data_IF_805122605749
#
_entry.id   IF_805122605749
#
_cell.length_a   1.000
_cell.length_b   1.000
_cell.length_c   1.000
_cell.angle_alpha   90.00
_cell.angle_beta   90.00
_cell.angle_gamma   90.00
#
_symmetry.space_group_name_H-M   'P 1'
#
loop_
_entity.id
_entity.type
_entity.pdbx_description
1 polymer ?
#
# COMPACT_ATOMS: atom_id res chain seq x y z
N UNK A 1 13.71 4.29 14.13
CA UNK A 1 12.93 5.11 12.98
C UNK A 1 11.75 4.58 12.60
N UNK A 2 10.73 5.51 11.99
CA UNK A 2 9.20 4.75 12.64
C UNK A 2 8.37 5.45 10.93
N UNK A 3 8.20 3.92 10.51
CA UNK A 3 7.35 3.91 9.07
C UNK A 3 5.92 3.60 9.55
N UNK A 4 4.98 4.37 9.17
CA UNK A 4 3.69 4.27 9.06
C UNK A 4 3.26 3.58 7.46
N UNK A 5 2.45 2.77 7.34
CA UNK A 5 1.97 1.87 6.07
C UNK A 5 0.90 1.92 6.19
N UNK A 6 -0.41 2.50 5.40
CA UNK A 6 -1.62 2.89 5.41
C UNK A 6 -1.87 1.96 4.38
N UNK A 7 -3.66 0.93 4.17
CA UNK A 7 -4.08 0.52 3.67
C UNK A 7 -4.34 1.19 2.20
N UNK A 8 -5.41 0.95 1.34
CA UNK A 8 -5.75 1.32 0.29
C UNK A 8 -6.82 2.49 0.24
N UNK A 9 -6.87 3.45 -0.15
CA UNK A 9 -7.55 4.92 0.23
C UNK A 9 -8.27 4.18 -0.73
N UNK A 10 -9.69 4.26 -0.35
CA UNK A 10 -10.84 4.02 -1.47
C UNK A 10 -11.88 5.12 -1.53
N UNK A 11 -11.63 5.61 -2.84
CA UNK A 11 -12.68 6.65 -3.56
C UNK A 11 -12.67 7.86 -2.67
N UNK A 12 -13.49 8.86 -3.05
CA UNK A 12 -13.49 10.05 -2.25
C UNK A 12 -14.15 9.81 -0.64
N UNK A 13 -14.60 8.81 -0.16
CA UNK A 13 -14.68 8.83 1.68
C UNK A 13 -13.12 8.36 2.19
N UNK A 14 -12.28 7.82 1.75
CA UNK A 14 -11.17 7.38 1.76
C UNK A 14 -9.91 8.74 1.75
N UNK A 15 -10.23 9.28 0.73
CA UNK A 15 -9.46 10.63 0.57
C UNK A 15 -9.96 11.58 1.71
N UNK A 16 -11.08 12.07 1.82
CA UNK A 16 -11.94 12.66 2.65
C UNK A 16 -11.30 12.45 4.25
N UNK A 17 -11.42 10.78 4.58
CA UNK A 17 -11.19 10.14 5.64
C UNK A 17 -9.32 10.60 6.30
N UNK A 18 -8.86 10.36 4.96
CA UNK A 18 -7.27 11.05 5.39
C UNK A 18 -6.85 12.43 5.74
N UNK A 19 -7.74 13.40 4.75
CA UNK A 19 -7.43 14.63 4.83
C UNK A 19 -8.28 15.26 5.81
N UNK A 20 -9.56 14.70 6.51
CA UNK A 20 -10.20 15.46 7.35
C UNK A 20 -10.08 16.30 8.75
N UNK A 21 -9.93 17.30 8.57
CA UNK A 21 -9.50 17.82 9.89
C UNK A 21 -7.43 17.42 10.67
N UNK A 22 -7.17 17.43 8.95
CA UNK A 22 -5.86 16.86 9.31
C UNK A 22 -5.34 15.28 9.61
N UNK A 23 -6.27 14.46 9.54
CA UNK A 23 -6.28 13.13 10.40
C UNK A 23 -5.29 12.25 10.60
N UNK A 24 -4.44 12.11 8.97
CA UNK A 24 -3.44 11.13 8.31
C UNK A 24 -1.70 12.37 9.06
N UNK A 25 -2.12 13.92 9.09
CA UNK A 25 -0.70 14.44 9.64
C UNK A 25 -0.66 14.39 11.45
N UNK A 26 -2.03 14.48 11.90
CA UNK A 26 -2.07 14.21 13.34
C UNK A 26 -1.48 12.53 13.61
N UNK A 27 -2.22 12.00 12.44
CA UNK A 27 -1.39 10.73 13.03
C UNK A 27 -0.47 9.87 13.13
N UNK A 28 0.48 10.78 11.79
CA UNK A 28 2.08 10.53 11.85
C UNK A 28 2.75 11.56 12.73
N UNK A 29 1.92 12.45 13.93
CA UNK A 29 2.61 13.37 14.72
C UNK A 29 2.27 12.27 15.91
N UNK A 30 1.25 11.82 16.22
CA UNK A 30 1.12 11.13 17.30
C UNK A 30 1.64 10.14 17.44
N UNK A 31 2.08 9.07 16.43
CA UNK A 31 3.13 7.70 16.18
C UNK A 31 3.94 8.19 15.78
N UNK A 32 4.78 9.84 16.06
CA UNK A 32 6.10 10.06 15.82
C UNK A 32 6.54 9.23 14.45
N UNK A 33 5.83 8.99 13.06
CA UNK A 33 6.64 8.57 12.11
C UNK A 33 7.03 9.70 11.20
N UNK A 34 8.48 8.88 11.39
CA UNK A 34 9.01 9.55 10.39
C UNK A 34 9.21 9.77 8.84
N UNK A 35 8.64 8.66 8.18
CA UNK A 35 7.96 8.38 7.07
C UNK A 35 6.32 7.69 6.81
N UNK A 36 6.05 7.66 6.01
CA UNK A 36 4.54 7.56 5.48
C UNK A 36 4.05 7.24 4.11
N UNK A 37 3.53 5.48 4.07
CA UNK A 37 3.42 5.45 2.60
C UNK A 37 1.98 4.78 2.64
N UNK A 38 1.09 5.15 1.48
CA UNK A 38 0.01 4.85 1.48
C UNK A 38 -0.34 4.34 0.29
N UNK A 39 -1.37 3.18 0.34
CA UNK A 39 -1.66 2.41 -1.16
C UNK A 39 -2.70 3.54 -1.74
N UNK A 40 -2.43 3.93 -2.27
CA UNK A 40 -3.53 5.26 -3.55
C UNK A 40 -4.42 4.58 -4.66
N UNK A 41 -4.02 3.17 -4.89
CA UNK A 41 -4.60 2.78 -5.99
C UNK A 41 -6.05 2.98 -6.77
N UNK A 42 -6.87 3.00 -5.85
CA UNK A 42 -8.18 3.02 -5.33
C UNK A 42 -8.79 4.39 -4.80
N UNK A 43 -7.83 5.44 -5.12
CA UNK A 43 -7.83 6.68 -4.48
C UNK A 43 -9.59 7.68 -5.51
N UNK A 44 -9.53 7.54 -6.79
CA UNK A 44 -9.99 8.21 -7.54
C UNK A 44 -11.82 7.46 -7.11
N UNK A 45 -12.55 8.04 -7.71
CA UNK A 45 -14.28 7.46 -8.26
C UNK A 45 -14.15 6.49 -9.23
N UNK A 46 -14.79 5.20 -8.55
CA UNK A 46 -14.65 4.01 -9.14
C UNK A 46 -13.60 3.21 -9.76
N UNK A 47 -12.45 3.07 -8.36
CA UNK A 47 -10.91 2.71 -8.69
C UNK A 47 -10.17 3.36 -9.78
N UNK A 48 -8.74 3.25 -9.49
CA UNK A 48 -7.67 3.58 -9.89
C UNK A 48 -7.67 5.15 -9.10
N UNK A 49 -6.22 5.87 -9.77
CA UNK A 49 -5.91 6.85 -9.21
C UNK A 49 -5.55 7.69 -10.43
N UNK A 50 -6.27 9.08 -10.42
CA UNK A 50 -5.83 10.32 -10.84
C UNK A 50 -4.82 11.16 -10.26
N UNK A 51 -4.15 12.44 -11.07
CA UNK A 51 -3.17 13.15 -10.74
C UNK A 51 -3.34 14.12 -9.13
N UNK A 52 -4.96 14.27 -9.01
CA UNK A 52 -5.59 15.08 -8.30
C UNK A 52 -5.58 14.34 -6.92
N UNK A 53 -6.54 12.79 -7.39
CA UNK A 53 -6.55 11.83 -6.09
C UNK A 53 -4.94 11.88 -5.26
N UNK A 54 -3.91 12.04 -6.20
CA UNK A 54 -2.89 11.47 -5.37
C UNK A 54 -2.26 12.36 -4.99
N UNK A 55 -2.50 13.76 -5.54
CA UNK A 55 -2.05 15.25 -4.62
C UNK A 55 -2.70 14.82 -2.97
N UNK A 56 -3.84 15.21 -3.29
CA UNK A 56 -4.96 14.80 -2.29
C UNK A 56 -4.19 13.91 -0.93
N UNK A 57 -3.53 13.06 -1.58
CA UNK A 57 -3.19 12.22 -0.51
C UNK A 57 -1.37 12.28 0.09
N UNK A 58 -0.85 12.94 -0.81
CA UNK A 58 0.67 14.20 -0.64
C UNK A 58 -0.06 15.18 0.45
N UNK A 59 -1.03 15.67 -0.14
CA UNK A 59 -1.34 17.08 1.02
C UNK A 59 -1.75 16.89 2.33
N UNK A 60 -2.14 15.47 2.22
CA UNK A 60 -3.10 14.95 3.71
C UNK A 60 -2.05 14.59 4.64
N UNK A 61 -0.61 14.03 4.00
CA UNK A 61 0.62 13.94 4.79
C UNK A 61 1.33 12.92 4.27
N UNK A 62 1.01 12.09 3.16
CA UNK A 62 2.15 10.83 2.86
C UNK A 62 3.22 11.49 1.94
N UNK A 63 4.57 10.92 2.40
CA UNK A 63 5.29 11.21 1.34
C UNK A 63 5.77 9.85 0.21
N UNK A 64 5.14 9.08 0.22
CA UNK A 64 5.19 7.89 -0.88
C UNK A 64 3.52 7.00 -1.22
N UNK A 65 3.04 7.23 -2.72
CA UNK A 65 1.78 6.58 -2.82
C UNK A 65 2.43 5.10 -3.43
N UNK A 66 1.67 4.01 -3.15
CA UNK A 66 2.09 2.84 -3.81
C UNK A 66 0.98 2.43 -4.33
N UNK A 67 1.36 1.88 -5.60
CA UNK A 67 -0.42 1.08 -6.26
C UNK A 67 -0.61 -0.11 -6.03
N UNK A 68 -1.43 -0.42 -7.02
CA UNK A 68 -1.73 -2.12 -7.53
C UNK A 68 -2.46 -2.54 -8.68
N UNK A 69 -3.25 -3.55 -8.75
CA UNK A 69 -3.76 -3.56 -10.37
C UNK A 69 -4.39 -2.61 -10.27
N UNK A 70 -5.10 -2.00 -10.00
CA UNK A 70 -5.60 -0.96 -10.73
C UNK A 70 -5.24 0.57 -10.99
N UNK A 71 -3.80 0.79 -10.59
CA UNK A 71 -2.96 1.81 -11.12
C UNK A 71 -3.36 2.30 -11.99
N UNK A 72 -3.24 1.37 -13.19
CA UNK A 72 -3.80 2.26 -15.06
C UNK A 72 -5.10 2.64 -15.53
N UNK A 73 -6.29 2.28 -14.43
CA UNK A 73 -7.22 2.50 -14.49
C UNK A 73 -7.84 3.89 -15.03
N UNK A 74 -7.31 4.85 -14.81
CA UNK A 74 -7.34 6.28 -15.65
C UNK A 74 -6.19 7.07 -16.35
N UNK A 75 -6.78 6.92 -17.50
CA UNK A 75 -5.59 7.10 -18.29
C UNK A 75 -4.76 8.49 -17.83
N UNK A 76 -5.00 9.35 -17.21
CA UNK A 76 -4.76 11.10 -16.85
C UNK A 76 -3.56 10.76 -16.11
N UNK A 77 -3.25 9.63 -15.53
CA UNK A 77 -2.66 9.47 -14.40
C UNK A 77 -1.10 8.78 -14.96
N UNK A 78 -1.10 8.27 -16.55
CA UNK A 78 0.12 7.76 -17.09
C UNK A 78 1.18 8.72 -16.66
N UNK A 79 1.26 10.16 -17.73
CA UNK A 79 1.70 11.01 -17.43
C UNK A 79 2.28 11.20 -15.94
N UNK A 80 1.64 11.34 -15.15
CA UNK A 80 1.98 11.83 -13.71
C UNK A 80 2.88 10.48 -12.97
N UNK A 81 2.42 9.63 -13.67
CA UNK A 81 2.90 8.34 -12.95
C UNK A 81 4.73 8.54 -13.23
N UNK A 82 5.18 8.86 -14.85
CA UNK A 82 6.55 8.91 -15.13
C UNK A 82 7.03 10.13 -14.41
N UNK A 83 6.59 11.25 -14.03
CA UNK A 83 7.15 12.12 -13.97
C UNK A 83 7.03 12.61 -11.97
N UNK A 84 6.65 11.51 -11.38
CA UNK A 84 6.26 11.99 -9.97
C UNK A 84 7.62 10.27 -9.30
N UNK A 85 8.24 10.70 -8.60
CA UNK A 85 9.36 9.69 -8.37
C UNK A 85 8.75 9.01 -7.53
N UNK A 86 7.59 10.02 -6.42
CA UNK A 86 6.94 9.12 -5.16
C UNK A 86 5.77 8.85 -5.25
N UNK A 87 4.94 8.60 -6.56
CA UNK A 87 4.11 7.76 -7.08
C UNK A 87 4.34 6.14 -7.80
N UNK A 88 4.27 5.31 -6.62
CA UNK A 88 5.34 3.94 -7.33
C UNK A 88 3.83 3.01 -7.64
N UNK A 89 4.37 1.93 -8.76
CA UNK A 89 3.26 1.10 -9.51
C UNK A 89 3.89 -0.25 -9.31
N UNK A 90 3.30 -1.55 -9.12
CA UNK A 90 3.88 -2.78 -9.13
C UNK A 90 4.69 -3.37 -10.12
N UNK A 91 5.88 -3.10 -9.47
CA UNK A 91 7.59 -3.28 -10.28
C UNK A 91 7.11 -4.49 -11.15
N UNK A 92 7.10 -5.65 -10.93
CA UNK A 92 6.11 -7.11 -11.68
C UNK A 92 5.81 -7.30 -12.95
N UNK A 93 4.85 -5.81 -13.15
CA UNK A 93 4.16 -5.16 -14.60
C UNK A 93 5.45 -5.08 -15.36
N UNK A 94 5.21 -5.30 -16.44
CA UNK A 94 6.49 -5.14 -17.98
C UNK A 94 6.76 -3.54 -17.85
N UNK A 95 8.32 -3.52 -18.22
CA UNK A 95 8.93 -2.52 -17.90
C UNK A 95 8.12 -0.96 -18.84
N UNK A 96 7.71 -1.53 -19.94
CA UNK A 96 7.22 -0.57 -21.09
C UNK A 96 5.73 0.47 -19.86
N UNK A 97 5.47 -0.06 -19.03
CA UNK A 97 4.17 0.30 -18.66
C UNK A 97 4.62 1.48 -18.03
N UNK A 98 4.10 2.56 -17.98
CA UNK A 98 4.05 3.86 -17.60
C UNK A 98 4.71 4.22 -15.75
N UNK A 99 4.90 5.00 -15.55
CA UNK A 99 5.86 4.77 -13.76
C UNK A 99 6.88 4.11 -13.13
N UNK A 100 7.43 3.77 -12.17
CA UNK A 100 8.43 3.33 -12.13
C UNK A 100 7.85 2.29 -10.49
N UNK A 101 8.63 1.32 -10.39
CA UNK A 101 8.45 0.35 -9.43
C UNK A 101 9.07 0.34 -7.85
N UNK A 102 9.99 0.96 -7.87
CA UNK A 102 10.47 1.24 -6.70
C UNK A 102 10.78 3.05 -6.22
N UNK A 103 11.12 3.08 -5.78
CA UNK A 103 11.38 4.81 -5.47
C UNK A 103 12.90 5.25 -3.68
N UNK A 104 13.13 5.91 -3.87
CA UNK A 104 14.20 6.04 -2.87
C UNK A 104 13.91 7.36 -1.98
N UNK A 105 13.14 7.41 -0.97
CA UNK A 105 12.72 8.20 -0.05
C UNK A 105 13.70 8.46 1.27
N UNK A 106 13.81 9.52 1.67
CA UNK A 106 14.49 10.18 3.13
C UNK A 106 13.53 10.07 4.58
N UNK A 107 14.38 9.31 5.29
CA UNK A 107 13.40 9.39 6.39
C UNK A 107 14.41 9.27 7.39
N UNK A 108 14.40 10.91 8.09
CA UNK A 108 15.35 11.08 9.31
C UNK A 108 16.76 10.91 9.35
N UNK A 109 16.66 11.68 7.88
CA UNK A 109 18.39 11.52 7.18
C UNK A 109 18.74 10.16 7.17
N UNK A 110 17.88 8.93 6.88
CA UNK A 110 18.18 7.69 6.09
C UNK A 110 17.51 7.48 4.85
N UNK A 111 18.25 6.65 4.33
CA UNK A 111 17.49 6.37 2.75
C UNK A 111 16.63 4.75 3.00
N UNK A 112 15.42 5.02 2.34
CA UNK A 112 14.55 4.02 2.52
C UNK A 112 14.78 3.68 1.23
N UNK A 113 14.34 2.13 0.49
CA UNK A 113 14.10 1.69 -0.38
C UNK A 113 13.24 1.29 -0.14
N UNK A 114 11.87 2.08 -1.01
CA UNK A 114 10.48 1.26 -0.96
C UNK A 114 10.02 0.64 -2.76
N UNK A 115 9.75 -0.38 -2.19
CA UNK A 115 9.18 -1.57 -3.86
C UNK A 115 7.81 -1.96 -3.45
N UNK A 116 7.15 -1.64 -4.57
CA UNK A 116 5.71 -2.29 -4.81
C UNK A 116 5.69 -3.08 -5.79
N UNK A 117 5.00 -4.32 -5.73
CA UNK A 117 5.10 -5.63 -5.52
C UNK A 117 3.18 -5.71 -5.79
N UNK A 118 2.99 -6.49 -7.17
CA UNK A 118 1.84 -7.54 -7.29
C UNK A 118 1.84 -8.51 -7.37
N UNK A 119 0.92 -9.38 -6.99
CA UNK A 119 0.92 -10.95 -6.69
C UNK A 119 0.08 -11.18 -7.92
N UNK A 120 0.50 -12.74 -7.68
CA UNK A 120 -0.13 -13.44 -9.33
C UNK A 120 -1.03 -14.32 -9.07
N UNK A 121 -1.05 -14.93 -7.68
CA UNK A 121 -2.28 -15.72 -7.00
C UNK A 121 -3.43 -15.34 -6.97
N UNK A 122 -4.41 -15.88 -8.05
CA UNK A 122 -5.71 -15.42 -8.40
C UNK A 122 -5.59 -13.79 -9.44
N UNK A 123 -4.54 -13.34 -9.66
CA UNK A 123 -4.04 -12.08 -9.93
C UNK A 123 -4.06 -11.84 -11.75
N UNK A 124 -3.69 -11.16 -12.24
CA UNK A 124 -2.49 -11.62 -13.58
C UNK A 124 -1.56 -12.27 -13.41
N UNK A 125 -1.37 -12.37 -14.70
CA UNK A 125 0.33 -13.30 -14.94
C UNK A 125 1.26 -12.60 -15.32
N UNK A 126 1.88 -12.15 -13.59
CA UNK A 126 2.85 -11.11 -14.31
C UNK A 126 4.48 -11.71 -14.31
N UNK A 127 5.39 -10.77 -14.24
CA UNK A 127 6.48 -11.41 -13.46
C UNK A 127 6.88 -11.80 -11.79
N UNK A 128 7.79 -12.95 -11.71
CA UNK A 128 7.86 -13.28 -10.34
C UNK A 128 7.67 -12.06 -9.67
N UNK A 129 6.83 -11.88 -8.47
CA UNK A 129 7.55 -10.83 -7.72
C UNK A 129 8.67 -10.96 -6.35
N UNK A 130 8.43 -12.48 -6.78
CA UNK A 130 10.29 -13.06 -5.67
C UNK A 130 11.75 -12.84 -6.69
N UNK A 131 11.77 -12.50 -7.96
CA UNK A 131 13.10 -12.54 -8.70
C UNK A 131 12.83 -11.22 -8.80
N UNK A 132 11.58 -10.63 -8.96
CA UNK A 132 11.77 -8.93 -9.06
C UNK A 132 12.02 -7.91 -8.38
N UNK A 133 12.07 -8.35 -6.86
CA UNK A 133 12.04 -8.39 -5.79
C UNK A 133 13.68 -8.59 -5.42
N UNK A 134 14.30 -9.53 -5.96
CA UNK A 134 15.74 -9.92 -6.12
C UNK A 134 16.61 -8.96 -7.24
N UNK A 135 16.18 -9.18 -7.90
CA UNK A 135 16.47 -7.91 -9.15
C UNK A 135 16.75 -6.44 -8.94
N UNK A 136 15.46 -5.78 -7.71
CA UNK A 136 15.89 -4.53 -7.03
C UNK A 136 16.53 -3.89 -6.01
N UNK A 137 16.39 -5.40 -5.35
CA UNK A 137 17.17 -5.34 -3.85
C UNK A 137 19.34 -5.20 -4.61
N UNK A 138 19.47 -6.48 -5.89
CA UNK A 138 20.53 -6.30 -6.09
C UNK A 138 20.83 -4.90 -6.36
N UNK A 139 20.20 -4.34 -8.19
CA UNK A 139 20.39 -2.82 -8.34
C UNK A 139 20.75 -1.84 -7.40
N UNK A 140 20.21 -2.03 -6.01
CA UNK A 140 20.38 -0.91 -5.07
C UNK A 140 21.14 -1.30 -4.03
N UNK A 141 21.87 -2.43 -3.95
CA UNK A 141 22.88 -2.84 -2.52
C UNK A 141 23.68 -1.85 -2.40
N UNK A 142 23.96 -1.56 -1.48
CA UNK A 142 24.88 -0.44 -0.47
C UNK A 142 24.31 0.82 -1.03
N UNK A 143 22.99 1.67 -1.35
CA UNK A 143 22.35 2.51 -1.25
C UNK A 143 21.30 3.10 -0.36
N UNK A 144 20.62 1.79 0.05
CA UNK A 144 19.95 2.05 1.41
C UNK A 144 20.09 1.84 3.07
N UNK A 145 19.36 2.37 3.51
CA UNK A 145 19.38 2.39 4.99
C UNK A 145 18.51 1.31 5.67
N UNK A 146 17.52 0.93 5.02
CA UNK A 146 16.09 0.50 5.07
C UNK A 146 15.31 0.27 4.03
N UNK A 147 14.44 -1.21 4.08
CA UNK A 147 13.93 -1.72 2.79
C UNK A 147 12.08 -1.88 2.99
N UNK A 148 11.14 -1.54 2.05
CA UNK A 148 9.86 -1.33 2.75
C UNK A 148 9.06 -2.00 1.47
N UNK A 149 8.66 -3.32 1.39
CA UNK A 149 7.67 -3.83 0.75
C UNK A 149 6.69 -3.92 0.84
N UNK A 150 5.82 -3.53 -0.16
CA UNK A 150 4.17 -3.42 -0.16
C UNK A 150 3.82 -4.52 -1.09
N UNK A 151 3.11 -5.21 -0.74
CA UNK A 151 2.36 -6.70 -1.57
C UNK A 151 1.26 -6.69 -1.76
N UNK A 152 0.99 -6.06 -2.75
CA UNK A 152 -0.42 -5.85 -3.63
C UNK A 152 -1.03 -7.15 -4.02
N UNK A 153 -1.25 -8.48 -3.01
CA UNK A 153 -1.96 -9.71 -3.62
C UNK A 153 -3.30 -10.09 -2.83
N UNK A 154 -4.15 -10.89 -3.47
CA UNK A 154 -4.93 -11.37 -3.29
C UNK A 154 -4.74 -12.42 -2.14
N UNK A 155 -3.88 -13.57 -2.83
CA UNK A 155 -3.63 -14.56 -1.76
C UNK A 155 -3.28 -14.64 -0.69
N UNK A 156 -3.38 -14.68 0.99
CA UNK A 156 -2.71 -14.63 2.24
C UNK A 156 -1.37 -15.67 1.74
N UNK A 157 -1.08 -16.70 1.51
CA UNK A 157 -0.12 -17.66 0.84
C UNK A 157 1.11 -16.69 -0.01
N UNK A 158 0.82 -16.60 -0.81
CA UNK A 158 1.70 -15.87 -1.60
C UNK A 158 2.68 -14.54 -0.62
N UNK A 159 1.63 -13.83 0.08
CA UNK A 159 1.85 -12.64 0.84
C UNK A 159 3.41 -12.88 2.11
N UNK A 160 2.69 -14.22 2.44
CA UNK A 160 3.20 -14.67 3.33
C UNK A 160 4.39 -15.51 3.22
N UNK A 161 4.77 -15.85 1.77
CA UNK A 161 5.78 -16.51 0.85
C UNK A 161 6.70 -15.80 0.93
N UNK A 162 6.19 -14.38 0.25
CA UNK A 162 7.13 -13.22 -0.26
C UNK A 162 8.22 -12.75 1.00
N UNK A 163 7.68 -12.40 2.40
CA UNK A 163 7.97 -11.91 3.24
C UNK A 163 8.79 -12.78 4.14
N UNK A 164 8.27 -14.69 4.03
CA UNK A 164 9.09 -15.26 4.66
C UNK A 164 10.83 -15.88 3.82
N UNK A 165 10.60 -15.37 2.52
CA UNK A 165 11.44 -15.14 1.07
C UNK A 165 12.48 -14.23 1.67
N UNK A 166 12.08 -12.95 1.65
CA UNK A 166 12.74 -11.66 2.11
C UNK A 166 12.89 -11.85 3.43
N UNK A 167 12.97 -12.44 4.43
CA UNK A 167 13.18 -12.38 5.90
C UNK A 167 14.67 -12.43 6.06
N UNK A 168 15.03 -11.14 6.78
CA UNK A 168 16.10 -10.80 6.99
C UNK A 168 16.64 -9.88 5.99
N UNK A 169 16.34 -9.89 4.73
CA UNK A 169 16.77 -8.98 3.78
C UNK A 169 16.59 -7.60 3.41
N UNK A 170 15.38 -7.51 4.33
CA UNK A 170 14.62 -6.40 4.00
C UNK A 170 14.08 -6.11 5.39
N UNK A 171 13.65 -4.50 5.61
CA UNK A 171 13.44 -4.09 6.99
C UNK A 171 11.57 -4.32 7.39
N UNK A 172 10.74 -4.53 6.60
CA UNK A 172 9.47 -4.58 6.71
C UNK A 172 8.82 -5.11 5.08
N UNK A 173 8.09 -6.02 5.01
CA UNK A 173 6.71 -6.12 4.31
C UNK A 173 4.92 -5.96 4.49
N UNK A 174 4.33 -5.62 3.85
CA UNK A 174 3.10 -5.17 4.22
C UNK A 174 1.99 -5.33 2.92
N UNK A 175 1.10 -6.32 3.36
CA UNK A 175 0.54 -6.52 2.51
C UNK A 175 -1.10 -5.42 2.24
N UNK A 176 -1.59 -5.34 0.77
CA UNK A 176 -2.41 -4.39 0.35
C UNK A 176 -3.78 -5.57 -0.66
N UNK A 177 -4.62 -4.78 -1.20
CA UNK A 177 -5.65 -5.29 -1.51
C UNK A 177 -6.79 -5.66 -1.43
N UNK A 178 -7.01 -6.96 -0.16
CA UNK A 178 -8.17 -7.46 -0.04
C UNK A 178 -8.81 -6.30 1.40
N UNK A 179 -8.54 -5.19 1.02
CA UNK A 179 -9.49 -4.01 2.35
C UNK A 179 -9.96 -4.66 3.28
N UNK A 180 -9.26 -5.58 4.16
CA UNK A 180 -9.43 -6.59 5.52
C UNK A 180 -8.36 -6.01 6.03
N UNK A 181 -8.30 -5.96 7.41
CA UNK A 181 -6.95 -5.64 7.89
C UNK A 181 -6.60 -6.94 8.91
N UNK A 182 -5.95 -7.36 8.64
CA UNK A 182 -5.17 -8.90 9.61
C UNK A 182 -4.63 -8.74 11.01
N UNK A 183 -4.88 -9.61 11.84
CA UNK A 183 -4.52 -9.61 13.22
C UNK A 183 -2.92 -9.82 13.66
N UNK A 184 -1.91 -10.50 12.28
CA UNK A 184 -0.94 -10.68 12.50
C UNK A 184 0.01 -10.10 12.18
N UNK A 185 0.04 -8.69 12.66
CA UNK A 185 1.36 -8.15 12.36
C UNK A 185 2.63 -8.19 14.03
N UNK A 186 4.07 -8.70 13.20
CA UNK A 186 4.69 -9.51 13.68
C UNK A 186 6.00 -9.35 13.67
N UNK A 187 7.38 -9.36 13.92
CA UNK A 187 8.44 -9.63 13.79
C UNK A 187 8.90 -10.82 13.06
N UNK A 188 9.30 -11.13 11.89
CA UNK A 188 9.72 -12.53 11.69
C UNK A 188 11.10 -12.81 12.32
N UNK A 189 11.50 -14.26 12.74
CA UNK A 189 13.00 -14.63 12.99
C UNK A 189 14.09 -13.75 12.13
N UNK A 190 14.01 -13.04 11.47
CA UNK A 190 15.29 -13.01 10.83
C UNK A 190 14.93 -10.94 10.74
N UNK A 191 14.41 -10.63 11.29
CA UNK A 191 14.17 -9.15 11.94
C UNK A 191 13.78 -8.55 10.51
N UNK A 192 12.86 -9.35 10.10
CA UNK A 192 11.93 -8.07 9.08
C UNK A 192 10.20 -8.07 9.80
N UNK A 193 9.69 -6.89 9.54
CA UNK A 193 8.19 -6.61 10.05
C UNK A 193 7.53 -7.12 9.03
N UNK A 194 6.34 -7.93 9.45
CA UNK A 194 5.15 -8.11 8.72
C UNK A 194 3.85 -8.05 8.96
N UNK A 195 2.85 -7.79 8.16
CA UNK A 195 1.41 -8.06 8.21
C UNK A 195 0.54 -8.50 6.73
N UNK A 196 -0.22 -9.42 7.06
CA UNK A 196 -0.93 -10.35 5.80
C UNK A 196 -1.32 -8.62 4.94
N UNK A 197 -2.27 -7.79 5.46
CA UNK A 197 -3.06 -7.12 4.79
C UNK A 197 -3.19 -6.21 6.07
N UNK A 198 -2.96 -5.03 5.64
CA UNK A 198 -3.16 -3.41 6.45
C UNK A 198 -4.61 -2.82 6.54
N UNK A 199 -5.56 -3.86 5.40
CA UNK A 199 -6.95 -2.96 5.47
C UNK A 199 -7.00 -2.00 4.51
N UNK A 200 -7.99 -0.88 4.65
CA UNK A 200 -8.31 0.09 3.88
C UNK A 200 -8.47 1.37 4.48
N UNK A 201 -8.65 2.42 4.07
CA UNK A 201 -8.85 3.52 4.60
C UNK A 201 -10.21 4.10 4.32
N UNK A 202 -11.18 4.60 4.44
CA UNK A 202 -12.54 4.56 3.69
C UNK A 202 -13.38 4.32 4.58
N UNK A 203 -14.92 4.30 3.87
CA UNK A 203 -16.09 3.68 4.74
C UNK A 203 -16.01 2.30 5.11
N UNK A 204 -16.13 1.79 6.27
CA UNK A 204 -16.69 0.36 6.83
C UNK A 204 -18.06 -0.02 6.91
N UNK A 205 -18.94 0.89 6.66
CA UNK A 205 -20.40 1.06 6.67
C UNK A 205 -21.21 -0.32 5.78
N UNK A 206 -19.77 -0.48 4.96
CA UNK A 206 -20.13 -1.86 3.30
C UNK A 206 -19.72 -2.74 3.42
N UNK A 207 -19.15 -3.27 2.45
CA UNK A 207 -18.42 -4.65 1.80
C UNK A 207 -17.29 -3.82 0.54
N UNK A 208 -15.98 -3.97 1.99
CA UNK A 208 -14.76 -3.17 0.65
C UNK A 208 -14.96 -1.83 0.15
N UNK A 209 -15.51 -1.26 1.01
CA UNK A 209 -15.95 0.58 0.33
C UNK A 209 -17.24 0.24 -0.44
N UNK A 210 -17.91 -0.66 -0.97
CA UNK A 210 -18.85 -0.44 -1.51
C UNK A 210 -20.49 -0.78 -0.98
N UNK A 211 -21.48 -0.06 -1.59
CA UNK A 211 -22.56 -0.74 -0.62
C UNK A 211 -22.96 -1.90 -0.51
N UNK A 212 -23.49 -2.30 0.44
CA UNK A 212 -24.02 -3.65 1.46
C UNK A 212 -25.02 -4.30 -0.21
N UNK A 213 -25.99 -3.67 -0.33
CA UNK A 213 -27.01 -3.82 -1.41
C UNK A 213 -26.60 -4.03 -2.40
N UNK A 214 -25.33 -3.55 -3.40
CA UNK A 214 -25.27 -3.67 -4.06
C UNK A 214 -23.89 -4.98 -4.50
N UNK A 215 -23.21 -5.62 -3.47
CA UNK A 215 -22.03 -6.58 -3.43
C UNK A 215 -23.32 -7.75 -3.07
N UNK A 216 -24.77 -7.94 -2.37
CA UNK A 216 -25.84 -8.43 -1.98
C UNK A 216 -26.25 -8.82 -3.54
N UNK A 217 -26.87 -8.12 -4.61
CA UNK A 217 -27.28 -8.12 -5.50
C UNK A 217 -26.24 -8.87 -6.47
N UNK A 218 -24.75 -8.62 -6.17
CA UNK A 218 -24.28 -9.24 -7.02
C UNK A 218 -23.72 -10.91 -7.42
N UNK A 219 -23.74 -11.11 -5.54
CA UNK A 219 -23.06 -12.06 -5.24
C UNK A 219 -24.51 -13.41 -5.34
N UNK A 220 -25.68 -12.63 -5.41
CA UNK A 220 -27.04 -13.23 -5.46
C UNK A 220 -27.88 -13.67 -6.63
N UNK A 221 -27.76 -12.56 -7.30
CA UNK A 221 -28.07 -12.68 -8.97
C UNK A 221 -27.19 -12.78 -9.67
N UNK A 222 -26.04 -12.59 -9.33
CA UNK A 222 -25.16 -12.59 -10.67
C UNK A 222 -25.13 -11.63 -12.11
N UNK A 223 -25.77 -10.96 -11.74
CA UNK A 223 -26.14 -10.21 -12.89
C UNK A 223 -25.32 -8.57 -12.47
N UNK A 224 -24.93 -8.03 -13.73
CA UNK A 224 -24.12 -6.71 -14.13
C UNK A 224 -25.05 -5.76 -12.88
N UNK A 225 -24.34 -4.87 -11.90
CA UNK A 225 -24.47 -3.86 -10.99
C UNK A 225 -23.46 -2.74 -11.10
N UNK A 226 -23.75 -1.62 -10.83
CA UNK A 226 -22.98 -0.68 -11.22
C UNK A 226 -22.49 -0.70 -9.04
N UNK A 227 -21.38 -0.30 -8.82
CA UNK A 227 -21.11 -0.29 -7.31
C UNK A 227 -21.00 1.48 -6.91
N UNK A 228 -22.07 1.54 -5.88
CA UNK A 228 -21.91 2.80 -5.20
C UNK A 228 -21.22 2.59 -3.85
N UNK A 229 -20.10 3.66 -3.68
CA UNK A 229 -19.38 3.63 -2.73
C UNK A 229 -19.83 3.50 -1.45
N UNK A 230 -19.93 2.98 -0.40
CA UNK A 230 -20.27 2.93 0.82
C UNK A 230 -20.49 4.03 1.77
N UNK A 231 -20.99 4.54 2.60
CA UNK A 231 -21.28 5.93 3.16
C UNK A 231 -21.53 5.58 4.55
N UNK A 232 -21.07 6.25 5.74
CA UNK A 232 -21.10 5.68 7.08
C UNK A 232 -19.51 5.82 7.55
N UNK A 233 -19.52 5.06 8.87
CA UNK A 233 -18.63 4.89 9.34
C UNK A 233 -17.51 5.02 8.95
N UNK A 234 -16.54 5.52 8.84
CA UNK A 234 -14.94 5.73 8.18
C UNK A 234 -13.53 5.01 9.12
N UNK A 235 -12.77 4.50 8.74
CA UNK A 235 -11.56 4.29 9.56
C UNK A 235 -9.96 4.71 8.52
N UNK A 236 -9.13 4.58 9.08
CA UNK A 236 -7.88 4.75 8.91
C UNK A 236 -6.99 3.28 9.34
N UNK A 237 -6.57 2.28 8.46
CA UNK A 237 -6.11 1.27 8.93
C UNK A 237 -5.02 1.49 8.55
N UNK A 238 -3.80 0.56 8.86
CA UNK A 238 -2.13 0.27 8.30
C UNK A 238 -1.29 -0.32 9.81
N UNK A 239 -0.31 -0.12 9.39
CA UNK A 239 0.78 -0.82 10.49
C UNK A 239 1.87 0.38 10.87
N UNK A 240 2.63 0.21 11.74
CA UNK A 240 3.56 0.85 12.14
C UNK A 240 4.89 -0.05 12.31
N UNK A 241 5.51 0.40 11.39
CA UNK A 241 7.38 -0.79 11.74
C UNK A 241 7.95 0.55 12.48
N UNK A 242 9.13 0.18 13.62
CA UNK A 242 9.70 0.26 14.38
C UNK A 242 11.67 -0.55 14.01
N UNK A 243 12.04 0.16 12.68
CA UNK A 243 13.23 0.24 12.55
C UNK A 243 14.57 0.97 12.95
N UNK A 244 15.71 -0.39 13.58
CA UNK A 244 16.70 0.26 14.32
C UNK A 244 17.53 0.67 13.37
N UNK A 245 19.14 0.86 14.08
CA UNK A 245 20.15 1.21 13.60
C UNK A 245 20.57 0.46 11.95
N UNK A 246 20.29 -1.08 12.24
CA UNK A 246 20.81 -2.29 11.54
C UNK A 246 19.91 -2.17 10.46
N UNK A 247 18.84 -1.48 10.54
CA UNK A 247 17.70 -2.15 9.29
C UNK A 247 16.93 -2.99 9.34
N UNK A 248 16.92 -3.14 10.64
CA UNK A 248 16.13 -4.23 11.27
C UNK A 248 14.81 -3.72 11.94
N UNK A 249 13.27 -4.44 11.67
CA UNK A 249 12.29 -4.19 12.35
C UNK A 249 12.63 -4.74 13.69
N UNK A 250 12.32 -4.09 14.86
CA UNK A 250 12.05 -4.26 16.15
C UNK A 250 10.52 -4.55 16.95
N UNK A 251 9.87 -3.65 16.14
CA UNK A 251 8.36 -3.73 16.10
C UNK A 251 7.23 -3.43 15.26
N UNK A 252 6.44 -4.10 15.25
CA UNK A 252 5.59 -3.91 14.01
C UNK A 252 3.81 -4.00 14.56
N UNK A 253 3.23 -3.09 14.72
CA UNK A 253 1.55 -2.90 15.09
C UNK A 253 0.67 -2.56 13.77
N UNK A 254 -0.55 -3.10 13.86
CA UNK A 254 -1.48 -2.81 13.14
C UNK A 254 -2.14 -1.68 13.83
N UNK A 255 -2.31 -0.76 13.27
CA UNK A 255 -3.32 0.32 12.97
C UNK A 255 -4.51 0.62 13.12
N UNK A 256 -5.96 0.81 13.92
CA UNK A 256 -7.02 1.18 13.50
C UNK A 256 -7.65 2.44 14.28
N UNK A 257 -8.32 3.49 13.30
CA UNK A 257 -8.95 4.61 14.54
C UNK A 257 -10.65 4.74 13.83
#
# INVERSE_FOLDING_TARGET
MRILCLGDVVGEEGLRTIAAGRALSRLRDSLMADLVIVNGENSAPGNGMTPDSAREIFDAGADVITGGNHTWRRREVYSYLDDEEYVIRPANYPDAVPGHGWCMADAAGRRVLIINLAGCVYMESLASPFDTADRILKQNEGKYDAVIVDIHAEATSEKMALARYLDGRVSAVFGTHTHVATADAQVLPGGTGYITDVGMCGSHAGILGVATEDILHKFRLKTPVYFTPAKGQCAIHGVLFEIDGSGKCVKAEGIGT
#
